data_IF_128788396724
#
_entry.id   IF_128788396724
#
_cell.length_a   1.000
_cell.length_b   1.000
_cell.length_c   1.000
_cell.angle_alpha   90.00
_cell.angle_beta   90.00
_cell.angle_gamma   90.00
#
_symmetry.space_group_name_H-M   'P 1'
#
loop_
_entity.id
_entity.type
_entity.pdbx_description
1 polymer ?
#
# COMPACT_ATOMS: atom_id res chain seq x y z
N UNK A 1 71.52 6.25 -15.19
CA UNK A 1 71.49 5.78 -13.33
C UNK A 1 70.46 4.67 -13.72
N UNK A 2 70.40 4.34 -12.73
CA UNK A 2 69.07 2.95 -12.28
C UNK A 2 67.85 3.50 -12.53
N UNK A 3 66.44 2.71 -12.97
CA UNK A 3 66.09 1.33 -13.25
C UNK A 3 64.52 1.97 -13.92
N UNK A 4 63.61 0.79 -14.20
CA UNK A 4 63.71 -0.65 -14.06
C UNK A 4 62.98 -1.56 -14.99
N UNK A 5 62.78 -2.72 -15.71
CA UNK A 5 61.87 -3.65 -15.96
C UNK A 5 60.41 -3.53 -14.88
N UNK A 6 59.51 -3.90 -15.68
CA UNK A 6 58.03 -4.36 -14.75
C UNK A 6 57.34 -5.53 -16.18
N UNK A 7 57.54 -6.84 -16.11
CA UNK A 7 56.96 -7.55 -17.49
C UNK A 7 55.39 -7.27 -16.74
N UNK A 8 54.62 -7.87 -18.05
CA UNK A 8 53.24 -7.98 -18.20
C UNK A 8 52.91 -9.71 -17.99
N UNK A 9 52.75 -9.91 -16.62
CA UNK A 9 51.97 -11.65 -16.22
C UNK A 9 50.81 -11.54 -16.51
N UNK A 10 50.35 -12.38 -17.01
CA UNK A 10 49.41 -13.43 -17.76
C UNK A 10 48.41 -13.75 -16.40
N UNK A 11 47.48 -13.47 -15.93
CA UNK A 11 46.63 -13.89 -14.73
C UNK A 11 46.06 -14.84 -15.11
N UNK A 12 46.41 -16.10 -14.46
CA UNK A 12 45.67 -17.38 -14.79
C UNK A 12 44.16 -17.84 -13.82
N UNK A 13 42.87 -16.98 -14.14
CA UNK A 13 41.76 -17.20 -13.21
C UNK A 13 41.47 -18.62 -13.68
N UNK A 14 41.44 -19.88 -12.58
CA UNK A 14 40.96 -20.90 -12.28
C UNK A 14 39.71 -21.13 -12.03
N UNK A 15 38.64 -20.79 -12.85
CA UNK A 15 37.23 -20.92 -12.72
C UNK A 15 36.76 -22.47 -12.27
N UNK A 16 36.62 -21.79 -11.05
CA UNK A 16 36.03 -23.59 -10.39
C UNK A 16 34.12 -23.52 -10.41
N UNK A 17 33.98 -24.33 -11.14
CA UNK A 17 32.87 -24.70 -11.46
C UNK A 17 32.15 -25.24 -10.27
N UNK A 18 31.47 -24.37 -9.87
CA UNK A 18 29.97 -24.72 -8.78
C UNK A 18 29.17 -25.21 -9.32
N UNK A 19 28.75 -26.53 -9.07
CA UNK A 19 27.32 -27.01 -9.21
C UNK A 19 26.22 -26.62 -8.61
N UNK A 20 25.46 -25.83 -9.65
CA UNK A 20 24.09 -25.29 -8.61
C UNK A 20 23.41 -26.60 -9.15
N UNK A 21 23.23 -27.22 -8.19
CA UNK A 21 21.95 -28.44 -8.16
C UNK A 21 20.48 -27.54 -8.09
N UNK A 22 19.96 -27.83 -9.61
CA UNK A 22 18.39 -26.91 -9.63
C UNK A 22 17.05 -28.22 -9.10
N UNK A 23 16.54 -27.25 -8.02
CA UNK A 23 15.40 -27.83 -7.35
C UNK A 23 14.40 -27.25 -6.82
N UNK A 24 13.05 -27.12 -7.11
CA UNK A 24 11.98 -26.30 -6.72
C UNK A 24 11.41 -26.92 -5.83
N UNK A 25 11.32 -25.62 -4.94
CA UNK A 25 10.56 -25.74 -3.55
C UNK A 25 10.63 -24.65 -2.98
N UNK A 26 9.53 -24.35 -3.44
CA UNK A 26 8.78 -22.51 -2.38
C UNK A 26 8.13 -22.91 -0.79
N UNK A 27 9.10 -23.45 -0.42
CA UNK A 27 8.38 -23.49 1.66
C UNK A 27 8.17 -22.44 1.89
N UNK A 28 7.42 -22.47 2.76
CA UNK A 28 7.76 -21.20 3.59
C UNK A 28 9.07 -21.08 4.24
N UNK A 29 8.98 -19.51 4.36
CA UNK A 29 10.40 -19.11 5.08
C UNK A 29 10.90 -19.25 5.96
N UNK A 30 12.15 -20.53 6.59
CA UNK A 30 12.35 -20.73 7.37
C UNK A 30 13.11 -19.78 8.48
N UNK A 31 12.46 -19.99 9.60
CA UNK A 31 12.99 -18.84 10.95
C UNK A 31 14.61 -19.06 10.57
N UNK A 32 15.69 -18.44 11.37
CA UNK A 32 16.83 -18.40 11.08
C UNK A 32 17.26 -19.00 11.84
N UNK A 33 17.93 -20.25 11.75
CA UNK A 33 18.82 -21.03 12.71
C UNK A 33 19.97 -20.12 14.16
N UNK A 34 19.20 -20.03 15.54
CA UNK A 34 19.86 -19.62 16.41
C UNK A 34 21.51 -19.67 16.09
N UNK A 35 22.00 -18.71 16.82
CA UNK A 35 23.51 -18.72 17.26
C UNK A 35 24.26 -19.33 18.60
N UNK A 36 25.14 -19.67 18.47
CA UNK A 36 25.47 -20.30 20.16
C UNK A 36 25.36 -20.03 21.32
N UNK A 37 24.16 -19.94 22.39
CA UNK A 37 24.12 -19.52 23.09
C UNK A 37 22.55 -18.22 22.63
N UNK A 38 22.01 -18.56 21.91
CA UNK A 38 20.92 -17.44 21.26
C UNK A 38 19.42 -18.09 21.45
N UNK A 39 18.53 -17.56 21.68
CA UNK A 39 17.26 -18.05 21.58
C UNK A 39 16.34 -17.79 20.18
N UNK A 40 16.04 -18.95 19.77
CA UNK A 40 15.70 -18.93 18.56
C UNK A 40 14.57 -17.71 17.99
N UNK A 41 15.01 -17.03 17.31
CA UNK A 41 13.98 -16.43 16.80
C UNK A 41 12.10 -16.82 16.59
N UNK A 42 11.38 -15.99 16.95
CA UNK A 42 9.92 -16.54 16.68
C UNK A 42 9.04 -16.34 15.50
N UNK A 43 8.32 -17.00 15.12
CA UNK A 43 7.77 -16.64 13.61
C UNK A 43 6.27 -16.38 13.94
N UNK A 44 5.75 -15.23 12.95
CA UNK A 44 4.47 -14.31 12.85
C UNK A 44 3.98 -15.48 11.98
N UNK A 45 2.55 -16.43 12.28
CA UNK A 45 2.12 -16.70 11.33
C UNK A 45 0.66 -16.42 10.72
N UNK A 46 0.36 -15.74 11.30
CA UNK A 46 -1.10 -14.60 11.37
C UNK A 46 -1.31 -13.09 11.62
N UNK A 47 -1.67 -12.43 11.34
CA UNK A 47 -2.26 -11.26 11.62
C UNK A 47 -3.41 -11.14 10.96
N UNK A 48 -4.27 -10.36 11.80
CA UNK A 48 -5.41 -10.69 11.92
C UNK A 48 -6.23 -9.20 12.56
N UNK A 49 -7.66 -8.43 12.23
CA UNK A 49 -8.29 -7.77 12.36
C UNK A 49 -9.48 -8.91 12.97
N UNK A 50 -9.55 -9.60 14.32
CA UNK A 50 -10.41 -10.45 14.37
C UNK A 50 -12.50 -10.38 13.66
N UNK A 51 -12.33 -11.59 12.38
CA UNK A 51 -13.33 -11.84 11.90
C UNK A 51 -13.68 -10.28 10.73
N UNK A 52 -12.84 -9.32 10.27
CA UNK A 52 -12.60 -8.59 9.10
C UNK A 52 -11.53 -8.97 8.48
N UNK A 53 -10.63 -8.95 8.41
CA UNK A 53 -9.20 -9.05 7.81
C UNK A 53 -8.28 -9.65 7.95
N UNK A 54 -7.56 -10.45 7.50
CA UNK A 54 -6.18 -11.23 7.96
C UNK A 54 -5.18 -10.03 7.17
N UNK A 55 -3.90 -10.09 7.48
CA UNK A 55 -3.24 -8.55 7.21
C UNK A 55 -1.79 -9.07 6.77
N UNK A 56 -1.45 -8.54 5.51
CA UNK A 56 0.53 -8.81 5.66
C UNK A 56 0.90 -7.59 6.21
N UNK A 57 2.64 -7.56 6.21
CA UNK A 57 3.46 -6.62 6.77
C UNK A 57 3.45 -5.64 5.87
N UNK A 58 3.14 -4.32 5.80
CA UNK A 58 3.03 -2.85 4.83
C UNK A 58 1.45 -2.83 5.13
N UNK A 59 0.32 -3.56 5.21
CA UNK A 59 -1.13 -3.07 5.55
C UNK A 59 -1.09 -2.10 6.36
N UNK A 60 -2.10 -1.43 5.77
CA UNK A 60 -2.95 -0.18 5.94
C UNK A 60 -4.61 -0.99 7.09
N UNK A 61 -5.06 -0.44 8.28
CA UNK A 61 -6.20 -0.44 8.86
C UNK A 61 -6.23 0.95 9.79
N UNK A 62 -7.36 1.26 9.94
CA UNK A 62 -7.73 2.09 11.04
C UNK A 62 -7.98 2.28 12.25
N UNK A 63 -7.16 3.88 12.84
CA UNK A 63 -7.64 4.18 14.13
C UNK A 63 -8.34 3.13 15.12
N UNK A 64 -7.93 3.09 16.54
CA UNK A 64 -8.92 1.89 17.38
C UNK A 64 -8.50 0.42 17.07
N UNK A 65 -8.25 0.32 16.04
CA UNK A 65 -7.93 -0.89 15.59
C UNK A 65 -7.25 -2.73 16.71
N UNK A 66 -8.00 -3.40 17.02
CA UNK A 66 -7.21 -4.82 17.73
C UNK A 66 -6.79 -5.20 16.66
N UNK A 67 -5.43 -5.24 16.84
CA UNK A 67 -4.55 -6.56 15.74
C UNK A 67 -4.27 -7.65 16.52
N UNK A 68 -4.96 -8.89 16.14
CA UNK A 68 -4.49 -10.00 16.77
C UNK A 68 -3.26 -10.92 15.89
N UNK A 69 -2.18 -10.81 16.59
CA UNK A 69 -1.21 -11.95 15.93
C UNK A 69 -0.62 -12.87 17.01
N UNK A 70 -1.33 -13.89 15.36
CA UNK A 70 -0.51 -15.75 16.28
C UNK A 70 0.85 -15.95 15.48
N UNK A 71 1.95 -16.90 16.81
CA UNK A 71 2.99 -17.11 15.99
C UNK A 71 3.52 -17.96 16.87
N UNK A 72 4.64 -18.03 16.89
CA UNK A 72 5.17 -19.56 17.33
C UNK A 72 6.98 -19.16 17.62
N UNK A 73 7.07 -19.99 18.54
CA UNK A 73 8.61 -19.70 18.97
C UNK A 73 9.24 -21.27 20.24
N UNK A 74 9.98 -21.17 20.42
CA UNK A 74 10.73 -21.84 21.41
C UNK A 74 9.56 -22.05 22.63
N UNK A 75 9.38 -23.79 23.48
CA UNK A 75 8.18 -23.51 24.47
C UNK A 75 9.16 -22.68 25.61
N UNK A 76 7.50 -22.51 26.49
CA UNK A 76 7.69 -21.71 27.49
C UNK A 76 8.76 -20.47 28.17
N UNK A 77 8.97 -19.52 26.52
CA UNK A 77 9.77 -18.41 26.86
C UNK A 77 9.17 -16.92 26.85
N UNK A 78 9.32 -16.20 26.64
CA UNK A 78 8.82 -14.81 26.64
C UNK A 78 8.94 -14.46 25.36
N UNK A 79 8.02 -13.97 24.48
CA UNK A 79 7.82 -13.23 23.51
C UNK A 79 7.72 -11.61 23.86
N UNK A 80 8.79 -10.57 23.54
CA UNK A 80 8.94 -9.33 23.82
C UNK A 80 8.71 -8.55 22.67
N UNK A 81 7.92 -7.72 22.27
CA UNK A 81 7.37 -7.07 21.28
C UNK A 81 7.77 -5.28 21.49
N UNK A 82 8.48 -5.14 20.71
CA UNK A 82 9.24 -3.56 20.53
C UNK A 82 8.61 -2.76 19.24
N UNK A 83 8.09 -1.95 19.88
CA UNK A 83 7.88 -0.42 18.74
C UNK A 83 8.73 0.79 18.87
N UNK A 84 9.50 1.10 17.39
CA UNK A 84 10.20 1.95 17.63
C UNK A 84 11.53 1.94 18.16
N UNK A 85 11.80 0.43 18.64
CA UNK A 85 13.24 -0.11 19.59
C UNK A 85 12.94 0.01 20.68
N UNK A 86 11.75 0.37 21.39
CA UNK A 86 11.27 0.64 22.58
C UNK A 86 10.77 -0.70 22.84
N UNK A 87 11.00 -1.34 24.16
CA UNK A 87 9.87 -2.71 24.57
C UNK A 87 8.32 -1.95 24.90
N UNK A 88 7.13 -2.50 24.11
CA UNK A 88 6.21 -2.10 23.94
C UNK A 88 5.70 -2.90 25.23
N UNK A 89 5.71 -4.18 24.87
CA UNK A 89 4.66 -5.10 25.58
C UNK A 89 5.47 -6.53 25.69
N UNK A 90 5.20 -7.46 26.67
CA UNK A 90 5.75 -9.13 26.83
C UNK A 90 4.26 -9.93 26.78
N UNK A 91 4.43 -11.21 25.84
CA UNK A 91 3.60 -11.94 26.03
C UNK A 91 4.56 -13.64 26.55
N UNK A 92 4.16 -14.51 26.48
CA UNK A 92 4.64 -16.07 26.56
C UNK A 92 3.87 -16.86 25.38
N UNK A 93 4.92 -17.80 25.13
CA UNK A 93 4.30 -19.55 24.30
C UNK A 93 4.00 -20.09 25.29
N UNK A 94 3.30 -20.94 24.95
CA UNK A 94 2.66 -22.39 25.54
C UNK A 94 4.26 -22.97 25.28
N UNK A 95 3.40 -24.73 26.17
CA UNK A 95 4.50 -25.98 26.02
C UNK A 95 4.46 -26.33 24.51
N UNK A 96 3.69 -25.89 23.48
CA UNK A 96 3.54 -26.09 21.94
C UNK A 96 4.26 -24.57 21.66
N UNK A 97 5.04 -24.19 22.45
CA UNK A 97 6.04 -23.45 21.32
C UNK A 97 4.66 -21.73 21.16
N UNK A 98 3.24 -21.55 21.35
CA UNK A 98 2.38 -20.84 20.45
C UNK A 98 2.21 -19.71 21.09
N UNK A 99 2.07 -18.88 20.85
CA UNK A 99 1.69 -17.15 21.91
C UNK A 99 0.78 -17.04 20.47
N UNK A 100 0.15 -15.72 20.94
CA UNK A 100 -0.77 -14.80 20.95
C UNK A 100 -0.60 -13.47 21.38
N UNK A 101 -0.55 -12.28 20.82
CA UNK A 101 -0.35 -10.68 20.89
C UNK A 101 -1.48 -10.36 20.20
N UNK A 102 -2.00 -9.08 21.15
CA UNK A 102 -2.64 -8.24 20.37
C UNK A 102 -2.63 -6.69 20.77
N UNK A 103 -1.51 -6.12 19.56
CA UNK A 103 -1.72 -4.79 19.36
C UNK A 103 -2.99 -3.78 19.50
N UNK A 104 -3.56 -2.60 19.35
CA UNK A 104 -3.86 -1.84 19.45
C UNK A 104 -3.08 -0.31 18.61
N UNK A 105 -3.81 -0.10 17.87
CA UNK A 105 -3.64 0.88 16.58
C UNK A 105 -3.12 2.20 17.44
N UNK A 106 -4.69 2.56 18.40
CA UNK A 106 -4.33 4.08 18.56
C UNK A 106 -5.06 4.84 17.97
N UNK A 107 -4.94 6.53 18.01
CA UNK A 107 -5.77 7.19 17.73
C UNK A 107 -4.97 8.24 16.55
N UNK A 108 -3.50 7.79 16.60
CA UNK A 108 -2.69 8.33 15.99
C UNK A 108 -2.20 7.30 14.41
N UNK A 109 -2.36 8.65 13.59
CA UNK A 109 -1.81 8.12 12.15
C UNK A 109 -0.17 8.01 11.44
N UNK A 110 0.19 6.42 11.11
CA UNK A 110 1.73 6.57 10.87
C UNK A 110 1.66 5.23 10.52
N UNK A 111 3.07 5.33 10.19
CA UNK A 111 3.61 3.74 9.78
C UNK A 111 4.39 3.01 11.58
N UNK A 112 3.73 2.20 11.59
CA UNK A 112 4.27 1.72 12.98
C UNK A 112 5.17 -0.12 12.64
N UNK A 113 6.35 0.26 12.80
CA UNK A 113 7.33 -1.14 12.74
C UNK A 113 6.69 -1.80 14.48
N UNK A 114 6.42 -3.17 14.43
CA UNK A 114 6.43 -3.89 15.38
C UNK A 114 7.24 -5.24 15.47
N UNK A 115 8.18 -5.12 16.15
CA UNK A 115 9.34 -6.08 16.06
C UNK A 115 9.22 -7.42 17.17
N UNK A 116 9.38 -8.30 17.33
CA UNK A 116 9.58 -9.90 18.26
C UNK A 116 10.37 -10.53 18.44
N UNK A 117 10.81 -10.48 19.35
CA UNK A 117 11.59 -11.88 19.98
C UNK A 117 11.50 -12.29 20.78
N UNK A 118 12.05 -13.68 21.04
CA UNK A 118 11.77 -14.78 21.82
C UNK A 118 13.30 -14.53 23.05
N UNK A 119 12.90 -14.19 24.23
CA UNK A 119 13.73 -14.30 24.94
C UNK A 119 14.11 -15.83 26.43
N UNK A 120 14.27 -16.50 25.87
CA UNK A 120 14.83 -17.99 27.18
C UNK A 120 15.17 -17.17 28.56
N UNK A 121 15.10 -17.74 29.24
CA UNK A 121 15.40 -17.11 30.91
C UNK A 121 17.46 -17.44 30.90
N UNK A 122 18.01 -18.09 30.19
CA UNK A 122 19.33 -18.64 30.29
C UNK A 122 20.33 -17.58 29.07
N UNK A 123 19.74 -17.83 27.78
CA UNK A 123 19.99 -17.44 26.57
C UNK A 123 19.98 -15.99 26.17
N UNK A 124 20.92 -15.65 25.14
CA UNK A 124 20.78 -14.35 24.34
C UNK A 124 19.24 -14.14 23.80
N UNK A 125 18.50 -13.23 23.71
CA UNK A 125 18.12 -12.52 22.87
C UNK A 125 18.10 -13.13 21.41
N UNK A 126 16.44 -13.81 21.10
CA UNK A 126 16.73 -13.81 19.48
C UNK A 126 16.93 -12.92 18.67
N UNK A 127 17.36 -12.90 17.14
CA UNK A 127 17.10 -11.83 16.51
C UNK A 127 15.43 -11.15 16.23
N UNK A 128 15.25 -10.16 15.82
CA UNK A 128 14.07 -9.62 15.79
C UNK A 128 13.43 -10.05 14.21
N UNK A 129 12.14 -10.32 14.38
CA UNK A 129 11.51 -10.46 13.11
C UNK A 129 10.01 -9.18 13.29
N UNK A 130 10.33 -8.61 12.06
CA UNK A 130 9.78 -6.92 11.86
C UNK A 130 7.91 -7.39 10.90
N UNK A 131 7.18 -6.80 11.92
CA UNK A 131 5.90 -6.80 11.16
C UNK A 131 5.87 -5.48 11.00
N UNK A 132 5.75 -5.07 9.93
CA UNK A 132 4.93 -3.24 9.36
C UNK A 132 3.23 -2.90 9.46
N UNK A 133 2.97 -1.69 9.88
CA UNK A 133 1.62 -1.46 9.44
C UNK A 133 0.83 -0.43 9.76
N UNK A 134 0.32 0.03 8.64
CA UNK A 134 0.05 1.67 8.56
C UNK A 134 -1.29 1.98 9.16
N UNK A 135 -1.38 3.21 10.06
CA UNK A 135 -2.61 3.43 10.70
C UNK A 135 -3.13 4.65 9.85
N UNK A 136 -4.34 4.76 9.41
CA UNK A 136 -4.85 5.82 8.43
C UNK A 136 -6.50 5.80 8.87
N UNK A 137 -6.57 6.84 8.92
CA UNK A 137 -8.09 7.46 9.33
C UNK A 137 -8.54 8.22 8.51
N UNK A 138 -7.78 8.85 7.25
CA UNK A 138 -7.48 9.94 6.66
C UNK A 138 -8.50 9.15 5.21
N UNK A 139 -10.07 10.00 5.25
CA UNK A 139 -10.71 9.06 4.13
C UNK A 139 -10.40 10.00 2.97
N UNK A 140 -10.52 9.22 1.52
CA UNK A 140 -10.31 9.31 0.54
C UNK A 140 -11.31 10.43 -0.18
N UNK A 141 -10.62 11.64 -0.65
CA UNK A 141 -11.33 12.65 -1.45
C UNK A 141 -10.99 13.40 -2.74
N UNK A 142 -11.48 14.13 -3.22
CA UNK A 142 -11.27 14.59 -4.67
C UNK A 142 -10.03 15.66 -4.23
N UNK A 143 -9.25 15.59 -4.54
CA UNK A 143 -7.98 16.62 -4.03
C UNK A 143 -7.70 17.63 -5.33
N UNK A 144 -7.97 17.36 -6.66
CA UNK A 144 -7.34 17.92 -7.47
C UNK A 144 -8.12 17.61 -9.14
N UNK A 145 -8.66 18.57 -10.04
CA UNK A 145 -8.83 18.18 -11.56
C UNK A 145 -7.99 19.68 -12.29
N UNK A 146 -7.96 18.57 -13.32
CA UNK A 146 -6.96 19.18 -14.92
C UNK A 146 -7.67 18.84 -16.40
N UNK A 147 -7.91 19.78 -16.51
CA UNK A 147 -8.19 19.85 -18.00
C UNK A 147 -7.55 20.73 -18.88
N UNK A 148 -7.84 20.53 -20.39
CA UNK A 148 -6.89 21.30 -21.65
C UNK A 148 -8.24 21.32 -22.49
N UNK A 149 -7.46 23.09 -23.12
CA UNK A 149 -8.53 22.93 -24.38
C UNK A 149 -8.34 22.05 -25.36
N UNK A 150 -9.41 21.96 -26.15
CA UNK A 150 -9.99 21.11 -27.66
C UNK A 150 -8.72 21.86 -28.09
N UNK A 151 -7.94 21.15 -29.02
CA UNK A 151 -7.10 21.28 -30.60
C UNK A 151 -8.51 21.34 -31.77
N UNK A 152 -8.19 22.59 -32.83
CA UNK A 152 -9.61 22.78 -33.91
C UNK A 152 -9.64 21.56 -34.68
N UNK A 153 -8.34 20.85 -34.79
CA UNK A 153 -8.38 19.54 -35.71
C UNK A 153 -8.71 18.40 -34.85
N UNK A 154 -10.06 17.88 -35.47
CA UNK A 154 -10.52 16.54 -33.88
C UNK A 154 -9.49 15.30 -34.49
N UNK A 155 -9.12 14.70 -33.30
CA UNK A 155 -8.63 13.68 -33.35
C UNK A 155 -8.45 12.85 -31.56
N UNK A 156 -8.73 13.70 -30.83
CA UNK A 156 -8.92 12.79 -29.83
C UNK A 156 -9.84 13.32 -28.83
N UNK A 157 -10.86 12.87 -28.28
CA UNK A 157 -12.08 13.23 -27.53
C UNK A 157 -11.71 14.36 -26.41
N UNK A 158 -11.64 15.00 -26.28
CA UNK A 158 -11.23 16.19 -24.72
C UNK A 158 -11.47 15.05 -23.38
N UNK A 159 -10.59 15.20 -22.54
CA UNK A 159 -10.52 14.74 -21.35
C UNK A 159 -9.95 15.56 -20.16
N UNK A 160 -11.21 15.06 -18.81
CA UNK A 160 -11.16 15.85 -17.88
C UNK A 160 -10.16 14.62 -17.07
N UNK A 161 -9.23 15.27 -16.32
CA UNK A 161 -8.28 14.59 -15.38
C UNK A 161 -8.52 14.79 -13.89
N UNK A 162 -9.20 13.95 -12.78
CA UNK A 162 -9.06 14.03 -11.25
C UNK A 162 -8.34 13.46 -10.85
N UNK A 163 -8.25 13.51 -9.46
CA UNK A 163 -7.00 12.86 -8.52
C UNK A 163 -7.57 13.32 -7.55
N UNK A 164 -7.38 11.75 -6.74
CA UNK A 164 -8.25 11.95 -4.95
C UNK A 164 -6.44 11.98 -4.48
N UNK A 165 -6.69 12.45 -2.99
CA UNK A 165 -6.21 12.26 -2.09
C UNK A 165 -4.83 11.36 -1.99
N UNK A 166 -5.40 10.32 -2.47
CA UNK A 166 -4.59 8.31 -1.78
C UNK A 166 -5.19 7.90 -3.17
N UNK A 167 -4.95 6.62 -2.92
CA UNK A 167 -5.29 5.17 -3.79
C UNK A 167 -6.54 4.35 -3.44
N UNK A 168 -7.27 4.66 -4.10
CA UNK A 168 -9.44 3.89 -3.80
C UNK A 168 -9.05 2.38 -3.99
N UNK A 169 -9.99 1.81 -3.28
CA UNK A 169 -10.15 0.49 -3.15
C UNK A 169 -11.59 0.85 -3.72
N UNK A 170 -12.60 0.17 -5.23
CA UNK A 170 -13.69 0.20 -6.03
C UNK A 170 -14.44 -1.16 -5.45
N UNK A 171 -15.81 -1.21 -4.83
CA UNK A 171 -16.50 -2.55 -4.79
C UNK A 171 -17.03 -3.02 -5.98
N UNK A 172 -17.10 -2.07 -7.20
CA UNK A 172 -18.19 -2.23 -8.22
C UNK A 172 -17.24 -1.45 -9.49
N UNK A 173 -16.59 -1.34 -9.85
CA UNK A 173 -15.67 -0.92 -11.53
C UNK A 173 -17.05 -0.68 -12.36
N UNK A 174 -17.93 -1.46 -12.22
CA UNK A 174 -19.14 -1.47 -13.58
C UNK A 174 -19.54 -0.12 -12.72
N UNK A 175 -20.10 0.05 -11.72
CA UNK A 175 -20.84 1.28 -11.50
C UNK A 175 -20.11 2.61 -10.94
N UNK A 176 -18.92 2.32 -11.13
CA UNK A 176 -17.87 3.66 -10.53
C UNK A 176 -17.56 4.33 -11.83
N UNK A 177 -17.61 3.31 -13.08
CA UNK A 177 -17.22 4.07 -14.50
C UNK A 177 -18.28 4.29 -15.08
N UNK A 178 -19.58 4.31 -14.68
CA UNK A 178 -20.98 5.04 -15.37
C UNK A 178 -20.69 6.12 -15.62
N UNK A 179 -20.73 6.49 -16.98
CA UNK A 179 -20.37 8.07 -17.51
C UNK A 179 -21.59 8.96 -17.67
N UNK A 180 -22.82 8.44 -17.34
CA UNK A 180 -24.38 9.35 -17.19
C UNK A 180 -25.21 8.55 -16.35
N UNK A 181 -25.68 9.31 -15.45
CA UNK A 181 -26.79 8.68 -13.97
C UNK A 181 -25.82 7.51 -13.36
N UNK A 182 -24.40 7.79 -13.37
CA UNK A 182 -23.64 7.17 -12.21
C UNK A 182 -23.00 8.47 -11.43
N UNK A 183 -22.44 8.10 -10.27
CA UNK A 183 -22.15 8.68 -8.92
C UNK A 183 -20.88 9.83 -9.35
N UNK A 184 -20.78 10.41 -10.36
CA UNK A 184 -19.70 11.36 -11.43
C UNK A 184 -20.39 12.28 -11.89
N UNK A 185 -20.27 13.83 -11.25
CA UNK A 185 -20.84 14.60 -12.24
C UNK A 185 -19.69 15.80 -12.96
N UNK A 186 -20.14 16.38 -14.26
CA UNK A 186 -18.83 17.39 -14.74
C UNK A 186 -19.65 18.38 -15.15
N UNK A 187 -19.61 19.21 -14.50
CA UNK A 187 -19.71 20.84 -14.77
C UNK A 187 -18.77 21.67 -15.88
N UNK A 188 -19.11 22.52 -16.67
CA UNK A 188 -18.36 23.62 -17.18
C UNK A 188 -19.17 24.65 -17.29
N UNK A 189 -18.23 25.76 -17.15
CA UNK A 189 -19.30 26.80 -17.53
C UNK A 189 -18.56 27.80 -18.80
N UNK A 190 -19.21 29.22 -19.00
CA UNK A 190 -18.29 29.80 -20.22
C UNK A 190 -18.96 29.20 -21.42
N UNK A 191 -17.68 28.80 -22.47
CA UNK A 191 -18.48 28.26 -23.98
C UNK A 191 -17.78 26.95 -24.06
N UNK A 192 -17.33 26.05 -23.14
CA UNK A 192 -16.91 24.84 -22.74
C UNK A 192 -18.14 24.36 -22.76
N UNK A 193 -18.47 23.05 -23.68
CA UNK A 193 -19.61 21.78 -23.76
C UNK A 193 -18.77 20.62 -23.27
N UNK A 194 -19.09 19.76 -22.20
CA UNK A 194 -18.65 18.37 -21.76
C UNK A 194 -19.42 17.48 -21.84
N UNK A 195 -19.96 16.34 -22.38
CA UNK A 195 -20.86 15.11 -22.24
C UNK A 195 -19.64 13.68 -21.95
N UNK A 196 -19.88 13.31 -20.47
CA UNK A 196 -18.89 11.99 -20.56
C UNK A 196 -19.64 11.06 -21.10
N UNK A 197 -18.70 10.29 -21.67
CA UNK A 197 -19.01 8.76 -22.49
C UNK A 197 -18.04 8.18 -21.85
N UNK A 198 -17.02 7.81 -21.32
CA UNK A 198 -16.66 6.81 -20.37
C UNK A 198 -15.62 7.57 -18.91
N UNK A 199 -15.40 6.76 -18.07
CA UNK A 199 -14.97 7.21 -17.11
C UNK A 199 -13.68 5.84 -16.83
N UNK A 200 -12.88 6.42 -16.61
CA UNK A 200 -11.04 4.94 -16.43
C UNK A 200 -10.82 5.44 -15.25
N UNK A 201 -10.38 4.59 -13.82
CA UNK A 201 -9.55 4.58 -13.17
C UNK A 201 -8.03 4.04 -13.65
N UNK A 202 -6.94 4.71 -13.25
CA UNK A 202 -5.73 4.11 -13.61
C UNK A 202 -5.19 3.48 -12.72
N UNK A 203 -3.90 2.74 -13.34
CA UNK A 203 -3.40 1.45 -12.36
C UNK A 203 -2.90 1.64 -11.33
N UNK A 204 -2.41 3.14 -10.97
CA UNK A 204 -2.32 3.94 -9.17
C UNK A 204 -3.59 3.88 -8.66
N UNK A 205 -4.25 3.42 -9.02
CA UNK A 205 -5.67 3.63 -8.14
C UNK A 205 -5.93 5.11 -7.60
N UNK A 206 -5.61 5.76 -8.26
CA UNK A 206 -5.65 7.52 -7.68
C UNK A 206 -6.33 8.36 -8.95
N UNK A 207 -5.55 8.10 -9.94
CA UNK A 207 -6.21 9.14 -11.22
C UNK A 207 -6.99 8.35 -11.58
N UNK A 208 -8.55 9.41 -11.86
CA UNK A 208 -9.28 9.08 -12.83
C UNK A 208 -9.56 10.23 -14.31
N UNK A 209 -9.57 9.49 -15.28
CA UNK A 209 -9.76 10.05 -16.40
C UNK A 209 -11.32 9.72 -17.16
N UNK A 210 -12.20 11.00 -17.24
CA UNK A 210 -13.19 11.21 -18.18
C UNK A 210 -12.89 11.94 -19.31
N UNK A 211 -13.65 10.94 -20.03
CA UNK A 211 -13.68 11.20 -22.14
C UNK A 211 -14.90 11.99 -22.12
N UNK A 212 -15.15 12.95 -22.70
CA UNK A 212 -15.68 13.86 -23.60
C UNK A 212 -16.16 13.09 -24.83
N UNK A 213 -17.77 13.24 -24.94
CA UNK A 213 -17.93 13.09 -26.61
C UNK A 213 -17.41 13.54 -27.77
N UNK A 214 -17.54 12.96 -28.81
CA UNK A 214 -16.98 13.90 -30.41
C UNK A 214 -17.55 15.26 -30.39
N UNK A 215 -18.38 16.09 -29.46
CA UNK A 215 -18.98 17.02 -29.92
C UNK A 215 -18.84 17.97 -28.34
N UNK A 216 -17.79 17.31 -27.86
CA UNK A 216 -17.57 18.01 -26.49
C UNK A 216 -15.98 19.05 -26.69
N UNK A 217 -15.92 20.15 -26.08
CA UNK A 217 -15.13 21.30 -26.58
C UNK A 217 -15.20 22.23 -25.42
N UNK A 218 -13.34 21.86 -24.70
CA UNK A 218 -13.12 22.94 -23.84
C UNK A 218 -12.42 24.43 -24.31
N UNK A 219 -12.42 25.11 -23.60
CA UNK A 219 -12.10 26.20 -24.14
C UNK A 219 -11.17 26.63 -22.94
N UNK A 220 -10.09 26.90 -23.09
CA UNK A 220 -9.02 27.83 -22.01
C UNK A 220 -9.74 28.95 -21.81
N UNK A 221 -9.39 28.72 -20.22
CA UNK A 221 -10.03 29.48 -19.63
C UNK A 221 -11.77 29.67 -18.55
N UNK A 222 -11.87 29.15 -19.35
CA UNK A 222 -13.13 28.56 -18.65
C UNK A 222 -13.05 27.78 -17.16
N UNK A 223 -14.17 27.53 -16.70
CA UNK A 223 -14.19 26.90 -15.08
C UNK A 223 -14.55 25.00 -15.80
N UNK A 224 -14.01 23.90 -15.04
CA UNK A 224 -14.28 22.71 -14.86
C UNK A 224 -15.09 22.41 -13.47
N UNK A 225 -15.66 21.79 -13.43
CA UNK A 225 -16.29 21.46 -11.53
C UNK A 225 -16.69 19.75 -12.00
N UNK A 226 -16.02 19.35 -11.20
CA UNK A 226 -16.19 17.56 -11.05
C UNK A 226 -16.47 16.71 -9.67
N UNK A 227 -17.25 16.49 -9.03
CA UNK A 227 -18.25 16.18 -7.89
C UNK A 227 -18.11 14.40 -8.63
N UNK A 228 -18.21 13.97 -7.29
CA UNK A 228 -18.22 12.41 -6.86
C UNK A 228 -18.67 12.17 -5.86
N UNK A 229 -20.06 11.31 -5.59
CA UNK A 229 -20.66 11.34 -4.45
C UNK A 229 -21.25 9.82 -4.70
N UNK A 230 -20.40 9.15 -4.03
CA UNK A 230 -20.86 7.67 -4.13
C UNK A 230 -21.65 7.09 -3.06
N UNK A 231 -22.35 6.45 -3.29
CA UNK A 231 -23.84 5.84 -2.67
C UNK A 231 -23.85 4.37 -2.84
N UNK A 232 -24.99 3.95 -1.78
CA UNK A 232 -25.22 2.06 -2.33
C UNK A 232 -25.34 2.18 -3.05
N UNK A 233 -25.79 1.09 -4.11
CA UNK A 233 -24.73 -0.35 -3.86
C UNK A 233 -23.06 0.12 -4.55
N UNK A 234 -22.87 1.32 -4.83
CA UNK A 234 -21.11 1.53 -5.05
C UNK A 234 -20.58 2.36 -3.31
N UNK A 235 -19.93 1.46 -3.28
CA UNK A 235 -18.97 1.55 -1.85
C UNK A 235 -17.20 1.77 -2.31
N UNK A 236 -16.78 2.90 -1.70
CA UNK A 236 -15.22 3.72 -2.33
C UNK A 236 -14.39 3.57 -0.82
N UNK A 237 -13.60 2.73 -0.82
CA UNK A 237 -12.94 3.50 0.63
C UNK A 237 -11.05 3.35 -0.09
N UNK A 238 -10.12 3.84 1.13
CA UNK A 238 -9.01 3.89 0.93
C UNK A 238 -8.58 2.38 1.23
N UNK A 239 -7.21 1.71 1.26
CA UNK A 239 -7.02 0.22 1.95
C UNK A 239 -6.94 0.18 3.29
N UNK A 240 -7.04 1.25 4.29
CA UNK A 240 -7.28 0.79 5.26
C UNK A 240 -8.87 0.67 5.59
N UNK A 241 -9.86 0.56 5.02
CA UNK A 241 -11.44 0.69 5.14
C UNK A 241 -12.11 2.41 5.24
N UNK A 242 -11.38 3.37 5.10
CA UNK A 242 -12.54 4.68 5.51
C UNK A 242 -12.85 4.91 4.27
N UNK A 243 -14.42 5.39 4.29
CA UNK A 243 -14.79 5.71 3.38
C UNK A 243 -14.91 6.87 2.48
N UNK A 244 -14.94 6.74 1.19
CA UNK A 244 -14.00 7.77 0.69
C UNK A 244 -15.61 9.10 0.70
N UNK A 245 -15.30 10.04 1.13
CA UNK A 245 -15.83 11.54 1.46
C UNK A 245 -16.89 11.87 0.48
N UNK A 246 -17.90 12.10 0.75
CA UNK A 246 -19.11 11.68 0.11
C UNK A 246 -20.00 12.83 0.67
N UNK A 247 -20.62 13.91 -0.16
CA UNK A 247 -20.37 14.20 -1.99
C UNK A 247 -18.68 14.86 -1.87
N UNK A 248 -17.49 14.64 -2.48
CA UNK A 248 -16.32 15.54 -2.76
C UNK A 248 -16.71 16.36 -4.27
N UNK A 249 -15.61 17.55 -4.01
CA UNK A 249 -15.75 18.48 -5.62
C UNK A 249 -14.39 18.65 -5.68
N UNK A 250 -14.66 18.65 -6.57
CA UNK A 250 -13.19 19.86 -7.13
C UNK A 250 -13.43 20.74 -8.02
N UNK A 251 -12.62 21.75 -8.46
CA UNK A 251 -12.75 22.78 -9.62
C UNK A 251 -11.60 23.40 -9.86
N UNK A 252 -11.13 23.90 -11.15
CA UNK A 252 -10.01 23.81 -11.79
C UNK A 252 -10.21 24.55 -13.22
N UNK A 253 -9.91 25.26 -13.58
CA UNK A 253 -9.54 26.02 -15.28
C UNK A 253 -9.08 25.32 -15.78
N UNK A 254 -9.56 24.96 -17.24
CA UNK A 254 -8.98 24.75 -18.32
C UNK A 254 -7.71 25.55 -18.80
N UNK A 255 -6.73 24.58 -18.80
CA UNK A 255 -5.69 24.87 -19.32
C UNK A 255 -5.44 24.83 -21.20
N UNK A 256 -4.59 26.10 -21.30
CA UNK A 256 -4.37 25.99 -22.71
C UNK A 256 -3.98 24.56 -23.46
#
# INVERSE_FOLDING_TARGET
MRLQEVVVGALLVTLVLGIFGCGPSGGPATSPSPGPGQTQAPEILKAEIVGVRVLSSGDAVQPNQNVVFTGRGPANVQIRVYQGGNLLDTTSTSASGEFTFTWNSGSTEGTFLLEFAAKDPVLVESPRISFTLVVDGTPPELSSVTARASTPSGGTPPRVTVVFSEPIVVNDMVLFTLPLGGFWTVSVTGSSVFIPTGIQLATDRKTVTITGNAVSQLVAGDSVIVGFAPAGPLVVTDEAGNACVSPTVVSGTVAP
#
